data_IF_415865660238
#
_entry.id   IF_415865660238
#
_cell.length_a   1.000
_cell.length_b   1.000
_cell.length_c   1.000
_cell.angle_alpha   90.00
_cell.angle_beta   90.00
_cell.angle_gamma   90.00
#
_symmetry.space_group_name_H-M   'P 1'
#
loop_
_entity.id
_entity.type
_entity.pdbx_description
1 polymer ?
#
# COMPACT_ATOMS: atom_id res chain seq x y z
N UNK A 1 -33.38 4.58 5.74
CA UNK A 1 -32.15 4.70 6.12
C UNK A 1 -31.29 3.55 5.75
N UNK A 2 -31.91 2.44 5.61
CA UNK A 2 -31.16 1.11 5.13
C UNK A 2 -30.86 1.53 3.54
N UNK A 3 -31.44 2.19 2.51
CA UNK A 3 -30.89 2.86 1.46
C UNK A 3 -29.06 3.73 1.47
N UNK A 4 -29.35 4.80 2.57
CA UNK A 4 -28.78 5.50 2.70
C UNK A 4 -27.46 5.30 3.42
N UNK A 5 -27.47 4.33 4.32
CA UNK A 5 -26.45 3.18 4.88
C UNK A 5 -25.21 2.32 3.69
N UNK A 6 -26.49 1.84 3.09
CA UNK A 6 -25.70 1.37 1.81
C UNK A 6 -24.68 1.83 0.71
N UNK A 7 -25.74 3.45 0.38
CA UNK A 7 -24.81 3.41 -0.36
C UNK A 7 -23.89 3.99 0.26
N UNK A 8 -23.60 4.53 1.37
CA UNK A 8 -22.07 5.18 2.52
C UNK A 8 -20.99 3.78 2.30
N UNK A 9 -21.72 2.40 2.61
CA UNK A 9 -20.67 1.23 2.52
C UNK A 9 -20.68 1.21 1.17
N UNK A 10 -20.74 1.35 0.19
CA UNK A 10 -20.80 1.17 -1.45
C UNK A 10 -19.38 2.14 -1.61
N UNK A 11 -19.80 3.66 -1.17
CA UNK A 11 -18.85 4.36 -1.18
C UNK A 11 -17.26 4.27 -0.61
N UNK A 12 -16.89 3.35 0.56
CA UNK A 12 -16.51 3.64 0.85
C UNK A 12 -15.26 2.24 0.68
N UNK A 13 -16.06 1.06 -0.29
CA UNK A 13 -15.69 0.45 -0.62
C UNK A 13 -14.59 0.48 -1.99
N UNK A 14 -15.16 1.74 -2.34
CA UNK A 14 -14.27 2.22 -3.66
C UNK A 14 -12.97 3.26 -3.21
N UNK A 15 -12.83 3.10 -2.02
CA UNK A 15 -11.61 4.08 -1.54
C UNK A 15 -10.70 2.60 -1.40
N UNK A 16 -10.00 2.08 -2.26
CA UNK A 16 -9.25 1.18 -2.50
C UNK A 16 -7.75 1.48 -1.72
N UNK A 17 -7.21 2.76 -2.40
CA UNK A 17 -6.02 3.13 -2.06
C UNK A 17 -5.45 4.17 -1.25
N UNK A 18 -4.31 4.00 -0.42
CA UNK A 18 -3.88 5.40 0.46
C UNK A 18 -2.23 5.19 0.07
N UNK A 19 -2.15 6.50 0.20
CA UNK A 19 -1.05 7.54 0.23
C UNK A 19 -0.27 7.20 1.21
N UNK A 20 1.01 6.73 1.46
CA UNK A 20 1.85 6.79 2.92
C UNK A 20 3.12 7.90 2.52
N UNK A 21 3.48 8.71 2.90
CA UNK A 21 5.16 9.05 3.83
C UNK A 21 5.81 8.54 3.06
N UNK A 22 7.30 8.64 2.44
CA UNK A 22 8.70 8.33 3.07
C UNK A 22 9.12 9.63 3.86
N UNK A 23 10.00 9.42 4.19
CA UNK A 23 11.42 9.97 4.19
C UNK A 23 12.19 10.83 3.31
N UNK A 24 12.14 10.44 2.26
CA UNK A 24 12.58 10.96 1.12
C UNK A 24 11.75 12.02 0.58
N UNK A 25 11.72 12.85 0.21
CA UNK A 25 10.38 14.45 0.04
C UNK A 25 9.78 14.08 -1.53
N UNK A 26 10.52 13.30 -2.12
CA UNK A 26 9.93 13.11 -3.45
C UNK A 26 9.21 11.78 -3.88
N UNK A 27 9.21 10.95 -2.85
CA UNK A 27 8.71 9.68 -3.06
C UNK A 27 7.81 9.03 -1.88
N UNK A 28 6.41 8.56 -2.45
CA UNK A 28 5.74 8.04 -1.43
C UNK A 28 5.14 6.45 -1.98
N UNK A 29 4.87 5.54 -0.93
CA UNK A 29 3.76 4.68 -1.31
C UNK A 29 2.55 4.60 -1.26
N UNK A 30 2.21 4.10 -2.39
CA UNK A 30 0.35 3.69 -3.20
C UNK A 30 0.44 2.24 -2.42
N UNK A 31 -0.86 2.06 -1.25
CA UNK A 31 -1.30 0.98 -1.30
C UNK A 31 -2.75 0.50 -1.52
N UNK A 32 -3.02 -0.64 -2.11
CA UNK A 32 -3.82 -0.79 -2.20
C UNK A 32 -4.46 -1.49 -1.29
N UNK A 33 -5.54 -0.98 -0.06
CA UNK A 33 -5.51 -1.54 0.76
C UNK A 33 -6.70 -2.77 1.03
N UNK A 34 -7.10 -2.98 -0.08
CA UNK A 34 -7.66 -4.09 -0.17
C UNK A 34 -7.11 -5.68 -0.75
N UNK A 35 -5.88 -5.20 -1.23
CA UNK A 35 -5.00 -6.71 -1.71
C UNK A 35 -3.40 -6.52 -1.16
N UNK A 36 -3.19 -5.20 -0.69
CA UNK A 36 -1.40 -5.32 -0.16
C UNK A 36 -0.71 -5.37 -0.97
N UNK A 37 -1.18 -4.90 -2.48
CA UNK A 37 -0.24 -4.46 -3.00
C UNK A 37 0.13 -3.04 -3.43
N UNK A 38 1.42 -3.39 -3.58
CA UNK A 38 2.19 -2.00 -3.32
C UNK A 38 2.99 -1.21 -4.51
N UNK A 39 2.97 0.41 -4.47
CA UNK A 39 3.93 1.47 -5.97
C UNK A 39 4.36 2.07 -5.37
N UNK A 40 5.35 2.43 -5.55
CA UNK A 40 6.04 3.94 -5.41
C UNK A 40 6.02 4.77 -6.69
N UNK A 41 5.53 5.76 -6.10
CA UNK A 41 5.14 7.15 -6.39
C UNK A 41 6.24 8.10 -6.20
N UNK A 42 6.42 8.73 -7.47
CA UNK A 42 7.60 10.03 -7.19
C UNK A 42 7.06 11.25 -7.96
N UNK A 43 7.15 12.31 -7.49
CA UNK A 43 6.77 13.57 -8.31
C UNK A 43 7.97 14.61 -7.98
N UNK A 44 8.01 15.32 -8.94
CA UNK A 44 9.17 16.07 -8.94
C UNK A 44 8.64 17.55 -9.46
N UNK A 45 9.34 18.87 -9.40
CA UNK A 45 9.25 20.25 -9.93
C UNK A 45 9.89 20.24 -11.24
N UNK A 46 11.39 19.39 -11.34
CA UNK A 46 12.05 19.82 -12.58
C UNK A 46 11.41 19.35 -14.28
N UNK A 47 10.41 18.44 -14.09
CA UNK A 47 9.66 17.71 -15.63
C UNK A 47 9.71 16.31 -15.62
N UNK A 48 8.50 16.39 -16.51
CA UNK A 48 7.45 15.02 -16.40
C UNK A 48 8.50 13.60 -16.26
N UNK A 49 9.72 13.69 -17.21
CA UNK A 49 10.88 12.23 -16.71
C UNK A 49 10.99 11.71 -16.00
N UNK A 50 10.73 13.09 -14.24
CA UNK A 50 10.81 12.56 -12.81
C UNK A 50 9.74 12.35 -12.23
N UNK A 51 8.39 12.43 -12.85
CA UNK A 51 7.10 12.08 -12.67
C UNK A 51 6.68 10.68 -12.84
N UNK A 52 7.08 9.27 -12.02
CA UNK A 52 6.20 8.15 -12.25
C UNK A 52 5.54 7.43 -11.60
N UNK A 53 5.04 6.00 -11.33
CA UNK A 53 4.65 5.22 -10.68
C UNK A 53 5.34 4.18 -10.74
N UNK A 54 5.82 2.94 -10.02
CA UNK A 54 6.77 1.76 -10.02
C UNK A 54 6.27 1.12 -9.40
N UNK A 55 5.98 -0.44 -9.34
CA UNK A 55 5.48 -1.39 -8.80
C UNK A 55 6.80 -1.62 -8.32
N UNK A 56 6.35 -1.72 -6.86
CA UNK A 56 7.01 -2.18 -5.37
C UNK A 56 7.21 -3.61 -5.40
N UNK A 57 5.95 -3.94 -5.19
CA UNK A 57 5.41 -5.55 -4.64
C UNK A 57 3.71 -5.41 -5.47
N UNK A 58 3.10 -6.18 -6.52
CA UNK A 58 1.90 -6.27 -7.02
C UNK A 58 1.31 -7.61 -6.39
N UNK A 59 2.09 -8.46 -5.93
CA UNK A 59 1.25 -9.72 -5.56
C UNK A 59 0.67 -9.52 -4.66
N UNK A 60 -0.90 -10.12 -4.69
CA UNK A 60 -1.76 -9.84 -4.12
C UNK A 60 -2.03 -10.58 -2.31
N UNK A 61 -2.46 -10.21 -1.81
CA UNK A 61 -1.81 -11.38 -0.31
C UNK A 61 -3.41 -11.45 0.59
N UNK A 62 -4.69 -11.58 -0.64
CA UNK A 62 -5.80 -12.29 0.16
C UNK A 62 -5.64 -13.59 -0.72
N UNK A 63 -6.73 -14.77 -0.09
CA UNK A 63 -7.07 -16.11 -0.63
C UNK A 63 -8.34 -15.70 -1.42
N UNK A 64 -8.51 -16.17 -2.41
CA UNK A 64 -10.02 -16.08 -3.38
C UNK A 64 -11.10 -16.89 -2.19
N UNK A 65 -10.72 -17.92 -1.86
CA UNK A 65 -11.83 -18.88 -1.01
C UNK A 65 -11.72 -18.83 0.68
N UNK A 66 -11.08 -17.76 0.97
CA UNK A 66 -11.30 -18.03 2.93
C UNK A 66 -10.99 -16.26 2.85
N UNK A 67 -10.72 -15.41 2.65
CA UNK A 67 -10.39 -13.96 2.64
C UNK A 67 -11.53 -12.75 1.54
N UNK A 68 -11.96 -12.32 2.73
CA UNK A 68 -12.70 -11.27 2.70
C UNK A 68 -12.34 -10.04 1.54
N UNK A 69 -12.16 -9.05 0.82
CA UNK A 69 -11.58 -8.45 0.08
C UNK A 69 -11.98 -6.83 0.72
N UNK A 70 -11.41 -6.52 1.70
CA UNK A 70 -12.79 -5.26 2.24
C UNK A 70 -11.42 -4.34 2.31
N UNK A 71 -11.66 -3.35 1.92
CA UNK A 71 -10.69 -1.68 1.88
C UNK A 71 -10.46 -1.37 3.08
N UNK A 72 -9.53 -1.32 3.68
CA UNK A 72 -8.92 -0.62 4.66
C UNK A 72 -8.14 -2.12 5.71
N UNK A 73 -8.22 -3.35 4.38
CA UNK A 73 -7.88 -4.33 5.43
C UNK A 73 -5.96 -4.15 5.80
N UNK A 74 -5.18 -3.96 4.73
CA UNK A 74 -3.96 -3.25 4.96
C UNK A 74 -3.99 -1.81 4.84
N UNK A 75 -2.93 -1.85 5.61
CA UNK A 75 -1.89 -0.63 6.30
C UNK A 75 -0.37 -0.29 6.37
N UNK A 76 0.28 0.72 6.32
CA UNK A 76 1.83 1.02 6.00
C UNK A 76 2.21 1.48 7.43
N UNK A 77 2.99 0.93 8.42
CA UNK A 77 3.67 1.79 8.96
C UNK A 77 5.18 2.65 8.86
N UNK A 78 5.04 3.54 9.09
CA UNK A 78 6.55 3.71 9.18
C UNK A 78 7.74 3.73 9.91
N UNK A 79 9.25 3.31 9.84
CA UNK A 79 9.59 2.84 10.98
C UNK A 79 11.26 4.36 11.04
N UNK A 80 12.23 3.81 11.47
CA UNK A 80 12.99 4.78 11.74
C UNK A 80 13.99 4.67 10.52
N UNK A 81 14.34 3.25 10.04
CA UNK A 81 14.87 3.33 8.58
C UNK A 81 14.10 4.03 7.38
N UNK A 82 14.98 4.84 6.89
CA UNK A 82 14.14 5.64 5.82
C UNK A 82 13.14 4.91 4.47
N UNK A 83 13.93 3.56 4.24
CA UNK A 83 13.55 2.79 3.50
C UNK A 83 12.85 1.58 3.88
N UNK A 84 12.08 1.47 4.79
CA UNK A 84 11.55 0.30 5.62
C UNK A 84 10.04 0.69 6.20
N UNK A 85 8.89 0.00 5.79
CA UNK A 85 7.77 -0.02 6.36
C UNK A 85 7.48 -1.55 6.71
N UNK A 86 6.57 -1.38 7.74
CA UNK A 86 5.61 -2.51 8.38
C UNK A 86 4.43 -2.48 7.42
N UNK A 87 4.08 -3.33 6.85
CA UNK A 87 2.98 -3.78 6.05
C UNK A 87 2.09 -4.99 7.09
N UNK A 88 1.03 -4.53 7.69
CA UNK A 88 0.02 -5.04 8.45
C UNK A 88 -1.36 -5.31 7.92
N UNK A 89 -1.76 -6.77 7.87
CA UNK A 89 -3.14 -7.26 7.56
C UNK A 89 -3.52 -7.38 8.75
N UNK A 90 -4.70 -6.44 9.20
CA UNK A 90 -5.64 -6.16 9.91
C UNK A 90 -6.69 -7.01 10.60
N UNK A 91 -6.75 -7.61 9.64
CA UNK A 91 -7.84 -8.81 9.62
C UNK A 91 -7.28 -10.28 10.47
N UNK A 92 -5.91 -10.64 10.20
CA UNK A 92 -5.33 -11.56 10.41
C UNK A 92 -3.91 -11.59 11.57
N UNK A 93 -3.58 -10.31 11.59
CA UNK A 93 -2.41 -10.02 11.97
C UNK A 93 -1.02 -10.22 11.15
N UNK A 94 -0.89 -10.58 10.57
CA UNK A 94 0.12 -10.92 9.49
C UNK A 94 0.46 -9.77 9.21
N UNK A 95 2.33 -9.84 9.73
CA UNK A 95 3.44 -8.77 8.92
C UNK A 95 4.22 -8.79 8.17
N UNK A 96 4.71 -7.63 7.48
CA UNK A 96 5.58 -8.05 6.12
C UNK A 96 6.50 -6.89 6.47
N UNK A 97 7.87 -6.87 6.26
CA UNK A 97 8.69 -6.07 6.22
C UNK A 97 8.48 -5.53 4.79
N UNK A 98 8.61 -4.24 4.08
CA UNK A 98 8.88 -3.49 2.82
C UNK A 98 9.78 -2.64 3.00
N UNK A 99 11.03 -3.01 1.79
CA UNK A 99 11.47 -1.82 1.41
C UNK A 99 11.40 -1.20 0.03
N UNK A 100 11.45 0.04 -0.19
CA UNK A 100 11.51 0.42 -1.24
C UNK A 100 12.96 0.87 -1.55
N UNK A 101 13.14 1.40 -2.80
CA UNK A 101 14.28 2.06 -3.56
C UNK A 101 14.45 3.08 -4.84
N UNK A 102 15.40 3.74 -5.19
CA UNK A 102 15.43 3.88 -6.11
C UNK A 102 15.83 3.05 -7.09
N UNK A 103 16.66 2.07 -6.27
CA UNK A 103 17.51 0.61 -7.07
C UNK A 103 15.98 -0.45 -7.41
N UNK A 104 15.61 -1.06 -8.95
CA UNK A 104 15.10 -1.82 -8.66
C UNK A 104 15.07 -3.12 -7.79
N UNK A 105 16.50 -3.63 -7.89
CA UNK A 105 17.16 -4.84 -7.01
C UNK A 105 17.07 -5.02 -5.84
N UNK A 106 16.65 -3.78 -4.71
CA UNK A 106 16.45 -3.05 -4.00
C UNK A 106 15.17 -2.91 -3.25
N UNK A 107 14.24 -3.57 -4.09
CA UNK A 107 12.81 -3.19 -3.88
C UNK A 107 12.16 -5.00 -2.82
N UNK A 108 11.41 -4.90 -2.07
CA UNK A 108 10.78 -6.14 -2.09
C UNK A 108 9.98 -6.00 -0.46
N UNK A 109 9.18 -6.89 -0.62
CA UNK A 109 8.48 -7.22 0.60
C UNK A 109 8.74 -8.70 1.17
N UNK A 110 8.85 -8.50 2.42
CA UNK A 110 9.62 -9.83 2.96
C UNK A 110 8.17 -10.13 4.42
N UNK A 111 8.08 -11.45 4.50
CA UNK A 111 6.95 -12.02 5.62
C UNK A 111 7.75 -11.82 6.91
N UNK A 112 7.26 -11.56 7.99
CA UNK A 112 7.63 -11.29 9.34
C UNK A 112 7.05 -12.57 10.08
N UNK A 113 8.22 -13.50 10.51
CA UNK A 113 7.32 -14.47 11.49
C UNK A 113 7.43 -14.38 12.65
#
# INVERSE_FOLDING_TARGET
>A
MFQYMEIFRSQLRELEFQLFKTQNMWTFLKLNTRTGQIWQVQFSVKGADYRFETPLDTNERISEYFDEPICGRFTLYPTDNMYNFILLDQINGLCWQVQWSTEPENRGVMRIY
#
